data_IF_989148960913
#
_entry.id   IF_989148960913
#
_cell.length_a   1.000
_cell.length_b   1.000
_cell.length_c   1.000
_cell.angle_alpha   90.00
_cell.angle_beta   90.00
_cell.angle_gamma   90.00
#
_symmetry.space_group_name_H-M   'P 1'
#
loop_
_entity.id
_entity.type
_entity.pdbx_description
1 polymer ?
#
# COMPACT_ATOMS: atom_id res chain seq x y z
N UNK A 1 10.70 23.03 -24.17
CA UNK A 1 10.29 21.99 -23.05
C UNK A 1 9.05 21.04 -22.96
N UNK A 2 8.00 21.02 -23.72
CA UNK A 2 7.16 20.03 -23.81
C UNK A 2 7.11 18.62 -24.84
N UNK A 3 8.40 18.00 -24.78
CA UNK A 3 8.42 16.71 -25.07
C UNK A 3 8.81 16.01 -24.05
N UNK A 4 9.27 16.36 -23.07
CA UNK A 4 10.18 15.51 -21.86
C UNK A 4 8.65 15.31 -20.69
N UNK A 5 8.04 15.86 -20.67
CA UNK A 5 6.48 16.00 -19.91
C UNK A 5 5.21 14.88 -20.72
N UNK A 6 5.14 14.60 -21.92
CA UNK A 6 4.67 14.36 -22.74
C UNK A 6 4.78 12.79 -22.71
N UNK A 7 5.91 12.40 -22.87
CA UNK A 7 6.95 11.30 -22.86
C UNK A 7 6.53 10.21 -21.51
N UNK A 8 6.68 11.23 -20.18
CA UNK A 8 6.53 10.68 -18.92
C UNK A 8 4.86 10.44 -18.60
N UNK A 9 4.49 11.10 -18.97
CA UNK A 9 2.79 11.12 -18.67
C UNK A 9 2.36 9.86 -19.70
N UNK A 10 2.87 9.59 -20.90
CA UNK A 10 2.46 8.56 -21.88
C UNK A 10 3.34 7.01 -20.97
N UNK A 11 4.40 7.32 -20.33
CA UNK A 11 4.67 5.94 -19.89
C UNK A 11 3.55 5.71 -18.56
N UNK A 12 3.61 6.94 -17.62
CA UNK A 12 2.82 6.54 -16.60
C UNK A 12 0.98 5.83 -16.51
N UNK A 13 0.95 6.25 -17.35
CA UNK A 13 -0.25 5.59 -18.14
C UNK A 13 -0.74 4.52 -18.88
N UNK A 14 0.50 4.27 -19.61
CA UNK A 14 0.73 2.89 -20.05
C UNK A 14 1.45 1.63 -18.63
N UNK A 15 2.13 2.46 -17.73
CA UNK A 15 2.79 1.72 -16.27
C UNK A 15 1.30 1.88 -15.26
N UNK A 16 0.14 2.10 -15.58
CA UNK A 16 -1.21 1.77 -14.83
C UNK A 16 -2.24 1.39 -15.18
N UNK A 17 -3.37 0.95 -14.15
CA UNK A 17 -4.37 0.94 -14.56
C UNK A 17 -5.50 2.44 -14.71
N UNK A 18 -5.15 3.58 -15.05
CA UNK A 18 -5.58 4.77 -15.44
C UNK A 18 -5.46 4.79 -17.17
N UNK A 19 -6.34 5.66 -17.54
CA UNK A 19 -6.34 6.49 -18.34
C UNK A 19 -5.95 7.85 -18.82
N UNK A 20 -5.60 8.66 -19.43
CA UNK A 20 -5.22 10.15 -19.42
C UNK A 20 -5.69 10.98 -18.76
N UNK A 21 -7.19 10.95 -18.46
CA UNK A 21 -7.80 12.00 -17.78
C UNK A 21 -8.06 11.57 -16.67
N UNK A 22 -7.96 10.46 -16.18
CA UNK A 22 -7.39 9.81 -14.98
C UNK A 22 -6.19 10.38 -14.20
N UNK A 23 -5.39 10.48 -14.73
CA UNK A 23 -4.04 10.47 -14.78
C UNK A 23 -4.26 12.01 -14.36
N UNK A 24 -4.03 13.07 -15.14
CA UNK A 24 -4.27 14.33 -15.28
C UNK A 24 -5.19 15.21 -13.94
N UNK A 25 -6.37 13.77 -13.52
CA UNK A 25 -7.17 14.52 -12.16
C UNK A 25 -6.80 13.90 -11.16
N UNK A 26 -5.50 12.59 -11.29
CA UNK A 26 -4.36 12.52 -10.41
C UNK A 26 -3.24 13.65 -10.32
N UNK A 27 -3.26 14.47 -10.97
CA UNK A 27 -2.00 15.29 -11.17
C UNK A 27 -2.12 16.52 -10.81
N UNK A 28 -3.48 16.93 -10.02
CA UNK A 28 -4.39 18.21 -10.10
C UNK A 28 -4.20 18.15 -8.29
N UNK A 29 -4.08 16.48 -7.90
CA UNK A 29 -4.69 15.99 -6.78
C UNK A 29 -2.98 15.72 -5.85
N UNK A 30 -2.36 15.59 -6.86
CA UNK A 30 -0.78 15.53 -6.05
C UNK A 30 -0.52 16.81 -5.84
N UNK A 31 -0.50 17.93 -7.25
CA UNK A 31 0.13 19.51 -6.84
C UNK A 31 -0.76 19.86 -5.52
N UNK A 32 -1.95 19.20 -5.10
CA UNK A 32 -2.96 19.86 -3.64
C UNK A 32 -2.27 19.14 -2.69
N UNK A 33 -1.68 18.32 -3.10
CA UNK A 33 -0.87 17.91 -1.45
C UNK A 33 0.58 17.91 -1.20
N UNK A 34 1.17 18.67 -2.30
CA UNK A 34 2.18 18.60 -2.49
C UNK A 34 2.01 20.45 -2.33
N UNK A 35 2.39 21.06 -0.79
CA UNK A 35 2.15 22.55 -0.83
C UNK A 35 3.45 22.88 -0.96
N UNK A 36 4.81 22.99 -0.53
CA UNK A 36 5.72 23.76 -1.25
C UNK A 36 6.43 23.35 -2.57
N UNK A 37 5.54 22.91 -3.24
CA UNK A 37 5.95 22.33 -5.05
C UNK A 37 7.20 21.52 -5.04
N UNK A 38 7.36 21.16 -4.27
CA UNK A 38 8.71 20.60 -3.74
C UNK A 38 8.77 19.06 -5.30
N UNK A 39 7.70 18.89 -5.38
CA UNK A 39 7.52 18.17 -6.95
C UNK A 39 7.79 16.87 -6.19
N UNK A 40 7.85 16.19 -4.48
CA UNK A 40 7.65 15.30 -4.23
C UNK A 40 6.49 15.34 -3.18
N UNK A 41 6.03 14.48 -2.44
CA UNK A 41 4.66 14.82 -1.45
C UNK A 41 5.72 13.93 -0.24
N UNK A 42 5.80 14.67 0.92
CA UNK A 42 6.77 13.96 1.85
C UNK A 42 5.73 13.95 2.80
N UNK A 43 6.23 12.86 3.72
CA UNK A 43 5.43 12.16 5.02
C UNK A 43 4.68 13.49 6.09
N UNK A 44 4.68 14.34 6.01
CA UNK A 44 4.19 15.73 7.10
C UNK A 44 3.30 16.14 5.81
N UNK A 45 3.16 15.88 4.46
CA UNK A 45 2.21 16.53 3.66
C UNK A 45 1.08 15.70 3.73
N UNK A 46 1.64 14.37 3.41
CA UNK A 46 0.53 13.51 4.09
C UNK A 46 -0.25 13.31 4.91
N UNK A 47 0.41 13.50 6.09
CA UNK A 47 -0.43 13.46 7.68
C UNK A 47 -0.96 15.18 7.91
N UNK A 48 -0.78 16.27 6.82
CA UNK A 48 -1.67 16.78 7.00
C UNK A 48 -3.31 17.05 6.34
N UNK A 49 -3.98 16.23 6.11
CA UNK A 49 -4.95 15.39 5.58
C UNK A 49 -5.47 15.21 7.36
N UNK A 50 -6.64 15.36 7.39
CA UNK A 50 -7.25 15.14 8.77
C UNK A 50 -7.52 13.44 8.35
N UNK A 51 -8.01 13.19 7.12
CA UNK A 51 -8.26 11.67 7.33
C UNK A 51 -7.62 10.64 6.93
N UNK A 52 -6.11 11.15 6.51
CA UNK A 52 -4.98 10.20 6.93
C UNK A 52 -4.07 10.29 7.98
N UNK A 53 -4.21 11.32 8.80
CA UNK A 53 -3.85 11.49 10.36
C UNK A 53 -4.37 10.71 11.43
N UNK A 54 -5.50 10.19 10.86
CA UNK A 54 -6.58 9.53 12.45
C UNK A 54 -6.21 8.28 11.50
N UNK A 55 -6.17 7.93 10.13
CA UNK A 55 -5.91 6.37 9.69
C UNK A 55 -4.86 5.79 10.65
N UNK A 56 -5.30 4.52 11.61
CA UNK A 56 -3.75 3.71 12.00
C UNK A 56 -2.49 3.19 11.06
N UNK A 57 -3.44 3.11 10.11
CA UNK A 57 -2.08 2.47 8.30
C UNK A 57 -1.80 3.68 7.62
N UNK A 58 -2.13 4.68 8.11
CA UNK A 58 -1.52 5.49 7.26
C UNK A 58 -0.25 5.57 6.73
N UNK A 59 0.95 5.83 7.90
CA UNK A 59 2.69 5.25 7.92
C UNK A 59 2.68 4.25 7.01
N UNK A 60 1.59 3.18 7.01
CA UNK A 60 2.19 2.16 6.04
C UNK A 60 1.73 2.73 4.43
N UNK A 61 0.66 3.24 4.61
CA UNK A 61 0.37 3.76 3.08
C UNK A 61 1.44 3.96 2.53
N UNK A 62 1.95 5.21 3.16
CA UNK A 62 2.79 6.25 2.57
C UNK A 62 3.98 5.78 2.43
N UNK A 63 4.95 4.18 3.38
CA UNK A 63 5.71 3.50 2.93
C UNK A 63 5.64 2.25 1.78
N UNK A 64 3.97 2.30 1.58
CA UNK A 64 4.02 1.37 0.17
C UNK A 64 4.27 2.42 -0.95
N UNK A 65 3.64 3.64 -0.99
CA UNK A 65 3.87 4.67 -2.06
C UNK A 65 5.10 4.81 -2.40
N UNK A 66 5.97 5.28 -1.57
CA UNK A 66 7.45 5.35 -1.59
C UNK A 66 8.31 3.93 -2.00
N UNK A 67 8.49 3.59 -3.19
CA UNK A 67 8.55 2.51 -4.00
C UNK A 67 10.16 2.40 -3.76
N UNK A 68 10.94 3.20 -3.99
CA UNK A 68 12.39 3.27 -3.86
C UNK A 68 12.79 3.67 -2.40
N UNK A 69 12.15 4.16 -1.59
CA UNK A 69 12.26 4.29 -0.36
C UNK A 69 13.36 5.82 0.08
N UNK A 70 12.98 6.46 -0.59
CA UNK A 70 14.01 7.95 -0.33
C UNK A 70 13.35 8.73 0.69
N UNK A 71 12.51 8.70 1.06
CA UNK A 71 11.55 9.36 2.51
C UNK A 71 9.88 10.01 1.86
N UNK A 72 10.09 10.40 0.48
CA UNK A 72 9.46 11.37 -0.17
C UNK A 72 8.61 10.20 -1.14
N UNK A 73 7.13 10.61 -1.49
CA UNK A 73 6.35 10.04 -2.66
C UNK A 73 6.69 10.97 -4.23
N UNK A 74 7.03 10.55 -5.14
CA UNK A 74 6.98 11.35 -6.54
C UNK A 74 5.64 11.24 -6.98
N UNK A 75 5.66 11.55 -8.36
CA UNK A 75 4.20 11.43 -8.84
C UNK A 75 3.74 10.02 -9.62
N UNK A 76 5.21 9.74 -10.03
CA UNK A 76 5.40 7.70 -10.31
C UNK A 76 4.29 7.53 -9.15
N UNK A 77 5.54 7.42 -8.51
CA UNK A 77 4.73 6.25 -7.21
C UNK A 77 3.60 6.52 -6.88
N UNK A 78 2.86 7.91 -6.62
CA UNK A 78 1.37 8.20 -6.36
C UNK A 78 0.55 7.28 -6.89
N UNK A 79 0.76 7.26 -8.38
CA UNK A 79 -0.25 6.94 -9.15
C UNK A 79 0.22 5.53 -9.45
N UNK A 80 1.44 4.60 -9.17
CA UNK A 80 1.13 3.30 -9.17
C UNK A 80 0.91 2.87 -8.14
N UNK A 81 1.02 3.13 -6.98
CA UNK A 81 0.02 3.14 -5.65
C UNK A 81 -1.11 2.92 -5.42
N UNK A 82 -1.99 4.02 -6.52
CA UNK A 82 -3.37 4.04 -6.46
C UNK A 82 -4.08 3.23 -7.93
N UNK A 83 -2.55 2.50 -8.62
CA UNK A 83 -3.30 2.03 -9.33
C UNK A 83 -3.70 0.27 -9.14
N UNK A 84 -3.43 -0.15 -7.74
CA UNK A 84 -3.64 -1.04 -6.91
C UNK A 84 -5.03 -1.38 -7.16
N UNK A 85 -5.52 0.27 -6.58
CA UNK A 85 -7.05 0.38 -6.30
C UNK A 85 -8.15 0.37 -7.43
N UNK A 86 -7.37 0.93 -8.79
CA UNK A 86 -8.39 0.82 -9.59
C UNK A 86 -9.01 -0.21 -9.82
N UNK A 87 -10.72 -0.38 -10.51
CA UNK A 87 -11.41 -1.44 -10.47
C UNK A 87 -10.72 -2.49 -12.07
N UNK A 88 -9.74 -1.50 -12.75
CA UNK A 88 -9.47 -2.25 -14.23
C UNK A 88 -8.07 -2.82 -13.63
N UNK A 89 -7.63 -2.44 -12.30
CA UNK A 89 -7.01 -3.64 -11.54
C UNK A 89 -7.12 -5.00 -11.70
N UNK A 90 -5.95 -6.33 -11.63
CA UNK A 90 -6.09 -7.22 -11.31
C UNK A 90 -6.18 -7.73 -9.73
N UNK A 91 -6.76 -9.21 -9.46
CA UNK A 91 -6.73 -9.60 -7.86
C UNK A 91 -5.63 -9.98 -7.63
N UNK A 92 -4.16 -10.08 -8.56
CA UNK A 92 -3.15 -10.32 -7.54
C UNK A 92 -2.29 -9.08 -7.53
N UNK A 93 -2.53 -8.30 -8.52
CA UNK A 93 -1.91 -6.93 -8.18
C UNK A 93 -2.54 -6.17 -6.47
N UNK A 94 -3.73 -6.31 -6.62
CA UNK A 94 -4.59 -6.13 -4.78
C UNK A 94 -3.97 -7.17 -3.95
N UNK A 95 -3.80 -8.11 -4.28
CA UNK A 95 -3.26 -9.06 -3.12
C UNK A 95 -1.76 -8.57 -2.87
N UNK A 96 -1.01 -8.43 -3.63
CA UNK A 96 0.33 -7.67 -3.46
C UNK A 96 0.07 -6.22 -3.07
N UNK A 97 -0.42 -6.07 -2.97
CA UNK A 97 -0.55 -4.81 -2.22
C UNK A 97 -1.19 -4.67 -0.52
N UNK A 98 -2.50 -6.11 -0.69
CA UNK A 98 -2.54 -6.01 0.64
C UNK A 98 -1.65 -6.68 1.47
N UNK A 99 -0.40 -7.37 0.70
CA UNK A 99 0.62 -8.45 1.44
C UNK A 99 1.38 -6.64 1.65
N UNK A 100 2.26 -6.15 0.62
CA UNK A 100 2.87 -5.14 0.92
C UNK A 100 2.47 -3.96 2.55
N UNK A 101 1.45 -4.27 2.60
CA UNK A 101 1.19 -3.56 4.24
C UNK A 101 1.65 -4.31 5.77
N UNK A 102 1.49 -5.63 5.66
CA UNK A 102 2.27 -6.42 6.65
C UNK A 102 3.38 -6.36 6.09
N UNK A 103 4.43 -6.52 4.84
CA UNK A 103 5.77 -6.61 4.65
C UNK A 103 6.43 -5.39 5.13
N UNK A 104 7.18 -5.18 6.18
CA UNK A 104 7.86 -4.00 6.24
C UNK A 104 8.88 -3.35 6.09
N UNK A 105 9.65 -4.64 5.95
CA UNK A 105 11.03 -4.42 5.54
C UNK A 105 11.47 -4.70 4.05
N UNK A 106 10.20 -4.92 3.51
CA UNK A 106 10.00 -5.72 1.83
C UNK A 106 10.70 -6.90 1.11
N UNK A 107 11.08 -7.89 2.40
CA UNK A 107 12.10 -8.59 2.17
C UNK A 107 11.40 -9.90 1.26
N UNK A 108 10.35 -9.51 1.18
CA UNK A 108 8.84 -10.40 -0.32
C UNK A 108 8.29 -11.49 1.09
N UNK A 109 8.04 -11.47 2.96
CA UNK A 109 7.73 -12.44 3.36
C UNK A 109 7.10 -11.47 4.85
N UNK A 110 6.14 -12.17 5.74
CA UNK A 110 5.50 -11.20 6.38
C UNK A 110 6.22 -12.18 7.69
N UNK A 111 6.92 -11.60 8.42
CA UNK A 111 7.45 -11.99 10.02
C UNK A 111 6.68 -12.25 11.07
N UNK A 112 6.80 -12.72 12.19
CA UNK A 112 5.97 -12.46 13.25
C UNK A 112 5.73 -11.33 14.21
N UNK A 113 7.49 -10.29 13.94
CA UNK A 113 7.11 -9.05 14.52
C UNK A 113 6.09 -8.31 13.89
N UNK A 114 6.58 -8.42 12.44
CA UNK A 114 5.83 -7.30 11.26
C UNK A 114 4.59 -7.57 11.64
N UNK A 115 3.75 -8.88 11.56
CA UNK A 115 2.36 -9.32 11.42
C UNK A 115 1.71 -8.59 12.69
N UNK A 116 2.61 -8.61 13.93
CA UNK A 116 2.19 -8.30 15.25
C UNK A 116 2.23 -6.61 15.17
N UNK A 117 2.78 -5.96 14.88
CA UNK A 117 3.17 -4.69 14.86
C UNK A 117 1.85 -4.03 13.84
N UNK A 118 1.63 -4.50 12.56
CA UNK A 118 0.56 -4.12 11.76
C UNK A 118 -0.72 -4.39 12.54
N UNK A 119 -0.93 -5.69 13.37
CA UNK A 119 -2.30 -5.50 13.84
C UNK A 119 -2.48 -5.00 15.25
N UNK A 120 -1.27 -4.40 15.90
CA UNK A 120 -1.38 -4.05 16.93
C UNK A 120 -2.03 -2.06 16.60
N UNK A 121 -1.19 -1.99 15.65
CA UNK A 121 -1.91 -0.05 15.06
C UNK A 121 -3.31 -0.51 14.75
N UNK A 122 -3.78 -1.56 14.16
CA UNK A 122 -5.33 -1.69 14.21
C UNK A 122 -6.48 -1.62 15.29
N UNK A 123 -6.03 -2.87 16.02
CA UNK A 123 -7.07 -3.25 17.42
C UNK A 123 -6.54 -2.24 18.74
N UNK A 124 -5.21 -1.69 18.73
CA UNK A 124 -4.85 -0.94 19.17
C UNK A 124 -4.86 -1.18 20.74
N UNK A 125 -5.44 -0.73 22.03
CA UNK A 125 -5.53 -1.46 23.35
C UNK A 125 -6.85 -2.57 23.33
N UNK A 126 -7.64 -2.87 22.22
CA UNK A 126 -8.83 -3.52 22.62
C UNK A 126 -8.12 -5.40 22.67
N UNK A 127 -6.76 -5.15 22.65
CA UNK A 127 -6.12 -6.55 22.88
C UNK A 127 -5.02 -6.50 23.46
N UNK A 128 -4.66 -7.15 24.53
CA UNK A 128 -3.54 -7.18 25.25
C UNK A 128 -2.35 -7.80 24.69
N UNK A 129 -1.20 -7.65 24.93
CA UNK A 129 -0.14 -7.53 24.03
C UNK A 129 -0.34 -9.46 23.83
N UNK A 130 0.01 -9.79 24.91
CA UNK A 130 0.18 -11.06 24.88
C UNK A 130 -1.36 -12.16 24.01
N UNK A 131 -2.46 -11.44 24.53
CA UNK A 131 -3.48 -12.31 23.25
C UNK A 131 -3.42 -12.11 21.81
N UNK A 132 -2.32 -10.24 21.51
CA UNK A 132 -2.63 -10.51 20.15
C UNK A 132 -1.34 -11.20 19.47
N UNK A 133 -0.35 -11.51 20.68
CA UNK A 133 0.92 -12.22 20.10
C UNK A 133 0.00 -14.00 20.27
N UNK A 134 -0.71 -14.44 20.41
CA UNK A 134 -0.85 -15.98 20.63
C UNK A 134 -1.76 -16.08 19.31
N UNK A 135 -2.40 -14.81 18.87
CA UNK A 135 -3.00 -14.78 17.40
C UNK A 135 -2.09 -15.12 16.41
N UNK A 136 -1.28 -13.83 16.44
CA UNK A 136 0.09 -13.90 15.45
C UNK A 136 1.00 -15.18 15.39
N UNK A 137 1.35 -16.13 16.39
CA UNK A 137 1.76 -17.03 16.58
C UNK A 137 0.77 -18.04 16.12
N UNK A 138 -0.91 -18.37 16.15
CA UNK A 138 -1.64 -18.75 15.06
C UNK A 138 -1.30 -19.13 13.91
N UNK A 139 -1.90 -17.89 13.41
CA UNK A 139 -2.10 -17.43 12.39
C UNK A 139 -0.76 -17.89 11.26
N UNK A 140 0.56 -17.61 12.15
CA UNK A 140 1.47 -18.26 11.35
C UNK A 140 1.75 -19.59 11.11
N UNK A 141 1.89 -20.63 12.29
CA UNK A 141 1.57 -21.97 12.01
C UNK A 141 0.66 -22.36 11.63
N UNK A 142 -0.35 -21.69 11.40
CA UNK A 142 -1.23 -22.20 9.92
C UNK A 142 -1.25 -21.82 8.68
N UNK A 143 -0.21 -20.64 8.61
CA UNK A 143 -0.10 -19.96 7.27
C UNK A 143 1.26 -20.62 6.61
N UNK A 144 2.03 -20.85 7.40
CA UNK A 144 3.44 -21.56 6.90
C UNK A 144 3.65 -22.50 7.03
N UNK A 145 3.43 -23.17 5.83
CA UNK A 145 3.86 -24.70 4.69
C UNK A 145 4.63 -25.25 4.64
N UNK A 146 6.01 -24.34 4.61
CA UNK A 146 6.80 -24.89 4.43
C UNK A 146 8.12 -25.01 5.68
N UNK A 147 7.75 -24.40 6.70
CA UNK A 147 8.14 -24.44 8.38
C UNK A 147 9.05 -23.45 8.11
N UNK A 148 9.16 -22.23 7.60
CA UNK A 148 10.57 -21.13 7.57
C UNK A 148 10.55 -20.00 9.06
N UNK A 149 9.02 -19.88 9.57
CA UNK A 149 8.83 -19.42 10.71
C UNK A 149 8.02 -18.11 10.16
N UNK A 150 8.17 -17.40 8.57
CA UNK A 150 7.19 -16.49 7.81
C UNK A 150 6.45 -16.70 7.59
N UNK A 151 5.57 -15.72 6.46
CA UNK A 151 4.89 -15.84 5.68
C UNK A 151 4.95 -15.71 3.96
N UNK A 152 5.33 -16.36 3.46
CA UNK A 152 5.55 -15.83 2.08
C UNK A 152 4.05 -15.58 1.28
N UNK A 153 4.16 -14.97 -0.05
CA UNK A 153 2.92 -14.39 -0.87
C UNK A 153 2.57 -15.51 -1.27
N UNK A 154 2.69 -16.51 -1.94
CA UNK A 154 2.06 -17.53 -1.61
C UNK A 154 0.92 -18.59 -0.92
N UNK A 155 1.42 -18.16 0.15
CA UNK A 155 1.04 -18.95 1.53
C UNK A 155 0.07 -17.87 2.09
N UNK A 156 0.19 -16.38 2.16
CA UNK A 156 -0.75 -15.60 1.96
C UNK A 156 -1.92 -15.70 1.23
N UNK A 157 -1.81 -15.84 0.01
CA UNK A 157 -2.63 -15.87 -1.40
C UNK A 157 -3.75 -17.38 -0.67
N UNK A 158 -3.41 -18.09 -0.08
CA UNK A 158 -3.54 -19.30 0.38
C UNK A 158 -4.89 -19.09 1.58
N UNK A 159 -4.35 -18.50 2.56
CA UNK A 159 -4.60 -18.15 3.53
C UNK A 159 -6.15 -17.06 3.27
N UNK A 160 -5.80 -16.00 2.20
CA UNK A 160 -7.33 -14.93 2.20
C UNK A 160 -7.82 -15.61 0.83
N UNK A 161 -7.56 -16.75 0.36
CA UNK A 161 -8.42 -17.41 -0.53
C UNK A 161 -9.84 -17.35 -1.20
N UNK A 162 -10.35 -17.56 0.35
CA UNK A 162 -11.81 -17.38 0.58
C UNK A 162 -12.14 -16.00 1.05
N UNK A 163 -11.61 -14.67 1.37
CA UNK A 163 -11.61 -13.18 1.07
C UNK A 163 -11.98 -12.68 0.16
N UNK A 164 -12.80 -12.15 0.20
CA UNK A 164 -12.91 -11.12 -1.24
C UNK A 164 -11.69 -9.61 -1.15
N UNK A 165 -10.65 -10.42 -1.16
CA UNK A 165 -9.90 -8.81 -0.73
C UNK A 165 -10.23 -8.18 -2.12
N UNK A 166 -10.19 -8.07 -3.06
CA UNK A 166 -10.61 -7.60 -4.47
C UNK A 166 -11.60 -6.36 -4.20
N UNK A 167 -12.52 -6.89 -3.93
CA UNK A 167 -13.52 -5.69 -3.53
C UNK A 167 -12.83 -4.71 -2.11
N UNK A 168 -12.55 -5.06 -1.42
CA UNK A 168 -12.18 -4.47 -0.40
C UNK A 168 -10.79 -3.72 -0.68
N UNK A 169 -10.18 -3.41 -1.49
CA UNK A 169 -9.09 -3.10 -2.65
C UNK A 169 -9.80 -2.65 -3.81
N UNK A 170 -10.61 -1.98 -3.56
CA UNK A 170 -11.16 -1.39 -5.17
C UNK A 170 -11.88 -0.03 -4.68
N UNK A 171 -11.49 1.32 -5.28
CA UNK A 171 -12.06 2.35 -5.11
C UNK A 171 -13.05 2.87 -6.30
N UNK A 172 -14.11 3.05 -6.60
CA UNK A 172 -15.07 3.43 -7.56
C UNK A 172 -14.98 4.62 -8.24
N UNK A 173 -13.97 5.86 -7.78
CA UNK A 173 -13.56 6.91 -8.70
C UNK A 173 -12.58 7.07 -8.28
N UNK A 174 -11.91 8.11 -9.39
CA UNK A 174 -10.48 8.44 -9.22
C UNK A 174 -10.34 9.85 -10.04
#
# INVERSE_FOLDING_TARGET
MGNANSAMLENIVQGSNFDRDEVDRLRKRFMKLDKDNSGTIERDEFLSLPQVSSNPLATRMIAIFDEDGGGDVDFQEFVSGLSAFSSKGNKEEKLRFAFKVYDIDRDGYISNGELFIVLKMMVGSNLKDQQLQQIVDKTIMEADLDRDGKISFEEFTKMVENTDVSMSMTLDQF
#
